data_IF_163733889601
#
_entry.id   IF_163733889601
#
_cell.length_a   1.000
_cell.length_b   1.000
_cell.length_c   1.000
_cell.angle_alpha   90.00
_cell.angle_beta   90.00
_cell.angle_gamma   90.00
#
_symmetry.space_group_name_H-M   'P 1'
#
loop_
_entity.id
_entity.type
_entity.pdbx_description
1 polymer ?
#
# COMPACT_ATOMS: atom_id res chain seq x y z
N UNK A 1 -30.67 4.10 10.41
CA UNK A 1 -29.86 2.75 9.48
C UNK A 1 -28.60 2.88 9.82
N UNK A 2 -28.58 1.56 9.82
CA UNK A 2 -27.29 0.93 10.45
C UNK A 2 -26.46 0.73 9.00
N UNK A 3 -25.80 1.16 8.61
CA UNK A 3 -24.79 0.31 7.40
C UNK A 3 -23.80 -0.22 8.02
N UNK A 4 -23.87 -1.25 8.57
CA UNK A 4 -23.28 -2.64 8.42
C UNK A 4 -21.97 -2.40 8.02
N UNK A 5 -20.81 -2.29 8.32
CA UNK A 5 -19.72 -2.52 7.76
C UNK A 5 -18.96 -3.46 7.74
N UNK A 6 -19.81 -4.50 6.70
CA UNK A 6 -19.32 -5.87 6.70
C UNK A 6 -17.60 -5.78 6.83
N UNK A 7 -16.87 -6.58 7.09
CA UNK A 7 -15.35 -6.92 6.64
C UNK A 7 -15.96 -7.41 5.73
N UNK A 8 -14.39 -7.12 4.46
CA UNK A 8 -14.20 -7.51 3.62
C UNK A 8 -14.31 -9.14 3.09
N UNK A 9 -14.90 -9.48 2.15
CA UNK A 9 -14.98 -11.06 2.11
C UNK A 9 -13.57 -11.32 1.70
N UNK A 10 -13.37 -12.75 2.92
CA UNK A 10 -11.95 -13.32 2.73
C UNK A 10 -11.68 -13.47 1.44
N UNK A 11 -10.69 -13.34 1.23
CA UNK A 11 -9.64 -13.43 -0.35
C UNK A 11 -10.12 -15.24 -0.50
N UNK A 12 -11.04 -15.62 -1.31
CA UNK A 12 -10.92 -17.27 -1.26
C UNK A 12 -9.77 -17.67 -1.95
N UNK A 13 -9.08 -16.82 -2.88
CA UNK A 13 -7.41 -17.49 -3.04
C UNK A 13 -6.81 -17.23 -2.21
N UNK A 14 -6.48 -16.77 -0.96
CA UNK A 14 -5.59 -16.35 -0.40
C UNK A 14 -4.77 -17.99 0.02
N UNK A 15 -5.38 -18.86 0.51
CA UNK A 15 -4.74 -20.22 0.72
C UNK A 15 -3.72 -20.66 -0.36
N UNK A 16 -4.23 -20.67 -1.29
CA UNK A 16 -4.06 -20.85 -3.21
C UNK A 16 -2.46 -19.83 -2.83
N UNK A 17 -3.32 -18.69 -3.28
CA UNK A 17 -1.82 -17.47 -3.69
C UNK A 17 -0.67 -18.02 -2.29
N UNK A 18 -0.91 -18.60 -1.61
CA UNK A 18 -0.04 -18.01 -0.78
C UNK A 18 1.05 -19.23 -0.48
N UNK A 19 0.65 -20.40 -1.11
CA UNK A 19 1.10 -21.94 -1.13
C UNK A 19 1.97 -21.32 -2.82
N UNK A 20 1.76 -21.22 -3.38
CA UNK A 20 1.76 -21.02 -5.11
C UNK A 20 2.96 -20.40 -5.18
N UNK A 21 3.30 -19.17 -4.14
CA UNK A 21 3.79 -17.72 -4.16
C UNK A 21 5.04 -18.50 -3.41
N UNK A 22 5.31 -19.16 -2.70
CA UNK A 22 6.07 -19.86 -1.86
C UNK A 22 6.90 -20.74 -3.55
N UNK A 23 6.09 -21.93 -4.08
CA UNK A 23 6.68 -22.72 -5.14
C UNK A 23 7.52 -21.98 -5.42
N UNK A 24 6.96 -20.57 -6.43
CA UNK A 24 7.83 -19.71 -7.29
C UNK A 24 8.83 -18.87 -6.56
N UNK A 25 8.69 -18.68 -5.30
CA UNK A 25 9.73 -18.16 -4.45
C UNK A 25 10.63 -19.16 -4.78
N UNK A 26 10.92 -20.24 -4.16
CA UNK A 26 12.14 -21.65 -4.08
C UNK A 26 12.51 -21.15 -5.70
N UNK A 27 12.18 -20.94 -6.53
CA UNK A 27 12.58 -20.77 -8.28
C UNK A 27 13.78 -19.77 -8.18
N UNK A 28 13.72 -18.89 -7.01
CA UNK A 28 14.29 -17.11 -7.16
C UNK A 28 15.77 -17.40 -6.10
N UNK A 29 16.33 -16.57 -6.20
CA UNK A 29 17.30 -16.02 -5.32
C UNK A 29 16.71 -15.07 -4.10
N UNK A 30 16.67 -16.00 -2.80
CA UNK A 30 16.29 -14.96 -1.40
C UNK A 30 17.34 -13.94 -1.05
N UNK A 31 16.98 -13.33 -1.04
CA UNK A 31 17.66 -11.99 -0.77
C UNK A 31 17.26 -11.07 0.19
N UNK A 32 17.78 -10.31 1.74
CA UNK A 32 17.49 -9.72 2.55
C UNK A 32 17.92 -8.34 2.85
N UNK A 33 17.05 -7.17 2.31
CA UNK A 33 17.55 -6.07 1.92
C UNK A 33 17.40 -5.28 3.58
N UNK A 34 18.00 -3.98 3.65
CA UNK A 34 18.19 -3.27 5.07
C UNK A 34 16.79 -2.40 4.82
N UNK A 35 16.30 -1.19 5.88
CA UNK A 35 15.44 -0.22 5.56
C UNK A 35 15.90 0.90 4.68
N UNK A 36 15.06 1.32 4.04
CA UNK A 36 15.16 2.23 2.96
C UNK A 36 16.32 1.84 1.84
N UNK A 37 16.41 0.91 1.22
CA UNK A 37 17.23 0.42 -0.47
C UNK A 37 16.06 0.63 -1.01
N UNK A 38 16.35 0.92 -1.99
CA UNK A 38 15.65 1.13 -2.95
C UNK A 38 15.83 -0.53 -3.89
N UNK A 39 15.10 -1.03 -4.52
CA UNK A 39 14.71 -2.22 -5.19
C UNK A 39 14.48 -2.41 -6.44
N UNK A 40 13.58 -1.22 -7.00
CA UNK A 40 13.28 -0.95 -7.81
C UNK A 40 13.70 0.74 -8.55
N UNK A 41 13.49 0.98 -9.54
CA UNK A 41 13.82 2.82 -9.88
C UNK A 41 12.64 2.89 -11.17
N UNK A 42 11.92 3.95 -10.74
CA UNK A 42 10.95 4.71 -11.98
C UNK A 42 12.11 4.79 -13.15
N UNK A 43 10.94 3.97 -14.28
CA UNK A 43 12.01 4.54 -15.98
C UNK A 43 12.76 3.09 -16.54
N UNK A 44 13.66 2.48 -14.73
CA UNK A 44 14.29 1.34 -15.64
C UNK A 44 13.89 0.20 -16.48
N UNK A 45 14.65 -0.70 -17.52
CA UNK A 45 14.34 -1.88 -17.38
C UNK A 45 14.60 -2.82 -16.68
N UNK A 46 14.09 -3.86 -16.42
CA UNK A 46 14.15 -4.90 -15.66
C UNK A 46 13.60 -6.09 -15.88
N UNK A 47 14.27 -7.10 -15.80
CA UNK A 47 13.35 -8.49 -16.35
C UNK A 47 13.23 -9.14 -15.12
N UNK A 48 13.07 -9.02 -13.75
CA UNK A 48 13.41 -9.44 -12.30
C UNK A 48 12.09 -9.21 -11.38
N UNK A 49 11.91 -10.40 -11.02
CA UNK A 49 10.31 -9.51 -9.92
C UNK A 49 10.69 -10.08 -8.66
N UNK A 50 10.14 -9.32 -7.54
CA UNK A 50 10.91 -9.80 -6.08
C UNK A 50 9.57 -10.17 -5.44
N UNK A 51 9.54 -10.99 -4.93
CA UNK A 51 8.34 -11.93 -4.03
C UNK A 51 8.83 -11.76 -2.76
N UNK A 52 7.90 -10.39 -1.93
CA UNK A 52 7.87 -10.39 -0.46
C UNK A 52 7.93 -11.57 0.68
N UNK A 53 8.81 -12.15 1.26
CA UNK A 53 8.50 -12.77 1.99
C UNK A 53 8.39 -12.41 3.49
N UNK A 54 8.91 -11.02 3.97
CA UNK A 54 9.06 -10.67 4.74
C UNK A 54 9.23 -9.31 4.74
N UNK A 55 9.00 -8.50 5.79
CA UNK A 55 9.03 -6.85 5.97
C UNK A 55 7.85 -6.24 4.91
N UNK A 56 7.79 -5.18 4.14
CA UNK A 56 7.47 -3.72 3.73
C UNK A 56 8.32 -2.85 3.13
N UNK A 57 7.57 -2.30 2.03
CA UNK A 57 8.22 -1.62 1.05
C UNK A 57 6.50 -0.83 0.75
N UNK A 58 7.08 0.72 0.55
CA UNK A 58 6.63 1.59 -0.54
C UNK A 58 6.70 1.78 -1.80
N UNK A 59 5.97 1.87 -2.68
CA UNK A 59 5.67 1.72 -4.04
C UNK A 59 5.47 3.42 -4.10
N UNK A 60 6.08 3.98 -4.88
CA UNK A 60 6.22 5.86 -4.91
C UNK A 60 7.26 6.28 -6.62
N UNK A 61 6.39 7.49 -6.61
CA UNK A 61 6.65 8.52 -8.02
C UNK A 61 7.59 9.95 -7.17
N UNK A 62 8.08 9.86 -7.82
CA UNK A 62 9.08 10.69 -7.37
C UNK A 62 9.15 12.45 -8.89
N UNK A 63 9.26 13.46 -8.42
CA UNK A 63 9.04 14.41 -9.41
C UNK A 63 10.41 15.12 -9.61
N UNK A 64 11.55 15.92 -10.30
CA UNK A 64 12.50 16.03 -10.35
C UNK A 64 13.00 17.48 -9.34
N UNK A 65 12.22 17.92 -8.88
CA UNK A 65 12.74 18.80 -7.35
C UNK A 65 12.58 17.64 -6.06
N UNK A 66 12.77 16.31 -6.30
CA UNK A 66 12.81 15.35 -5.30
C UNK A 66 11.16 15.03 -4.50
N UNK A 67 10.20 15.44 -4.78
CA UNK A 67 8.98 15.30 -4.29
C UNK A 67 8.46 13.99 -4.30
N UNK A 68 8.01 13.50 -3.25
CA UNK A 68 7.69 12.49 -3.59
C UNK A 68 6.18 12.13 -3.08
N UNK A 69 5.49 11.02 -4.07
CA UNK A 69 4.05 10.65 -3.77
C UNK A 69 3.82 9.50 -3.56
N UNK A 70 3.69 9.01 -2.24
CA UNK A 70 3.10 7.20 -1.89
C UNK A 70 1.92 6.77 -3.00
N UNK A 71 2.07 6.23 -3.79
CA UNK A 71 0.58 5.09 -4.98
C UNK A 71 0.56 3.89 -3.87
N UNK A 72 1.47 2.96 -3.24
CA UNK A 72 0.94 2.30 -2.52
C UNK A 72 1.87 1.51 -1.30
N UNK A 73 1.79 0.81 -0.37
CA UNK A 73 2.50 -0.42 0.42
C UNK A 73 1.75 -1.54 0.17
N UNK A 74 3.41 -2.42 0.36
CA UNK A 74 3.20 -3.71 -0.22
C UNK A 74 3.96 -4.37 1.45
N UNK A 75 3.25 -5.89 0.99
CA UNK A 75 3.93 -6.54 2.44
C UNK A 75 4.19 -7.89 2.09
N UNK A 76 4.37 -8.70 2.75
CA UNK A 76 4.56 -10.01 2.40
C UNK A 76 3.07 -11.04 1.88
N UNK A 77 3.84 -12.10 0.90
CA UNK A 77 2.78 -12.23 -0.29
C UNK A 77 2.63 -11.06 -1.83
N UNK A 78 3.06 -10.42 -1.68
CA UNK A 78 2.85 -9.45 -3.13
C UNK A 78 4.13 -9.23 -3.72
N UNK A 79 3.88 -9.39 -5.02
CA UNK A 79 4.96 -9.43 -6.29
C UNK A 79 4.85 -7.81 -6.59
N UNK A 80 6.27 -7.68 -6.73
CA UNK A 80 6.72 -6.38 -7.48
C UNK A 80 7.82 -6.59 -8.97
N UNK A 81 7.36 -5.35 -9.62
CA UNK A 81 7.96 -5.53 -11.40
C UNK A 81 7.17 -6.22 -11.76
N UNK A 82 5.75 -6.40 -11.51
CA UNK A 82 4.85 -7.45 -12.36
C UNK A 82 4.42 -6.56 -13.37
N UNK A 83 4.17 -5.26 -13.46
CA UNK A 83 3.65 -4.07 -14.86
C UNK A 83 5.06 -4.56 -15.55
N UNK A 84 5.84 -4.76 -15.47
CA UNK A 84 6.78 -5.03 -17.11
C UNK A 84 6.88 -6.41 -17.15
N UNK A 85 6.14 -7.10 -16.60
CA UNK A 85 5.99 -8.58 -17.53
C UNK A 85 5.44 -8.67 -19.07
N UNK A 86 5.29 -7.44 -19.68
CA UNK A 86 4.93 -7.08 -21.29
C UNK A 86 6.23 -6.48 -21.72
N UNK A 87 7.16 -6.23 -20.94
CA UNK A 87 8.51 -5.65 -21.73
C UNK A 87 8.48 -4.25 -21.38
N UNK A 88 7.81 -3.31 -20.88
CA UNK A 88 7.40 -1.99 -20.39
C UNK A 88 8.81 -1.83 -19.49
N UNK A 89 9.22 -0.16 -19.52
CA UNK A 89 9.74 -0.19 -18.47
C UNK A 89 9.31 -0.42 -16.80
N UNK A 90 9.78 0.31 -15.64
CA UNK A 90 9.18 0.18 -13.99
C UNK A 90 8.35 1.41 -14.37
N UNK A 91 7.12 1.16 -13.87
CA UNK A 91 5.62 2.10 -13.69
C UNK A 91 5.94 3.29 -12.03
N UNK A 92 7.26 2.41 -11.17
CA UNK A 92 7.20 3.14 -10.35
C UNK A 92 8.56 2.81 -9.35
N UNK A 93 8.91 3.79 -8.42
CA UNK A 93 10.21 3.15 -7.24
C UNK A 93 9.60 2.76 -6.62
N UNK A 94 10.49 1.56 -6.14
CA UNK A 94 10.46 0.86 -4.77
C UNK A 94 11.41 0.73 -3.57
N UNK A 95 11.02 1.19 -2.39
CA UNK A 95 11.74 1.29 -1.06
C UNK A 95 10.94 0.14 -0.08
N UNK A 96 12.21 -0.11 0.54
CA UNK A 96 12.17 -0.81 2.26
C UNK A 96 11.62 0.34 2.65
N UNK A 97 10.76 0.03 3.51
CA UNK A 97 10.43 0.54 4.77
C UNK A 97 10.71 -0.01 6.36
N UNK A 98 11.23 -0.99 6.07
CA UNK A 98 11.52 -1.75 7.10
C UNK A 98 12.63 -3.10 6.81
N UNK A 99 12.99 -3.81 7.43
CA UNK A 99 14.28 -5.16 6.91
C UNK A 99 13.23 -5.54 6.03
N UNK A 100 13.27 -6.48 5.03
CA UNK A 100 12.53 -6.89 3.85
C UNK A 100 13.21 -7.72 3.15
N UNK A 101 12.77 -9.01 3.29
CA UNK A 101 13.41 -10.28 2.13
C UNK A 101 12.53 -10.75 1.38
N UNK A 102 13.11 -10.76 0.24
CA UNK A 102 12.30 -11.06 -0.81
C UNK A 102 12.86 -11.92 -1.83
N UNK A 103 12.31 -12.98 -2.42
CA UNK A 103 13.08 -14.07 -3.47
C UNK A 103 12.91 -13.24 -4.75
N UNK A 104 13.63 -12.80 -5.48
CA UNK A 104 14.09 -11.95 -6.78
C UNK A 104 13.99 -13.18 -7.75
N UNK A 105 13.04 -13.43 -8.61
CA UNK A 105 12.42 -14.84 -9.84
C UNK A 105 13.01 -13.68 -11.30
N UNK A 106 13.04 -14.25 -12.01
CA UNK A 106 13.46 -13.68 -13.19
C UNK A 106 11.85 -13.49 -14.16
N UNK A 107 11.86 -12.80 -15.02
CA UNK A 107 10.48 -13.02 -15.49
C UNK A 107 10.22 -14.00 -16.43
N UNK A 108 11.06 -14.52 -16.77
CA UNK A 108 11.28 -16.01 -17.65
C UNK A 108 10.33 -16.91 -16.89
N UNK A 109 11.35 -17.16 -15.57
CA UNK A 109 10.61 -18.12 -14.68
C UNK A 109 9.20 -17.90 -14.72
N UNK A 110 9.20 -16.55 -13.91
CA UNK A 110 7.75 -15.96 -13.79
C UNK A 110 6.53 -16.36 -14.11
N UNK A 111 6.58 -16.19 -16.17
CA UNK A 111 5.77 -15.95 -16.70
C UNK A 111 5.62 -17.81 -17.11
N UNK A 112 6.93 -18.62 -17.09
CA UNK A 112 6.80 -20.16 -17.68
C UNK A 112 5.77 -20.68 -15.87
N UNK A 113 5.92 -20.11 -14.81
CA UNK A 113 5.34 -20.46 -13.77
C UNK A 113 3.92 -20.14 -14.00
N UNK A 114 3.02 -18.74 -14.24
CA UNK A 114 2.18 -18.19 -14.67
C UNK A 114 1.77 -19.50 -15.50
N UNK A 115 2.17 -19.75 -16.17
CA UNK A 115 1.79 -20.56 -17.54
C UNK A 115 1.31 -22.20 -16.95
N UNK A 116 2.27 -22.44 -16.49
CA UNK A 116 1.80 -23.95 -15.58
C UNK A 116 0.74 -23.96 -14.65
N UNK A 117 0.65 -22.60 -13.85
CA UNK A 117 -0.25 -22.35 -12.78
C UNK A 117 -1.68 -21.69 -12.97
N UNK A 118 -2.33 -21.90 -13.79
CA UNK A 118 -3.98 -20.85 -14.39
C UNK A 118 -4.34 -20.48 -12.83
N UNK A 119 -4.32 -20.81 -12.11
CA UNK A 119 -4.98 -20.48 -10.88
C UNK A 119 -4.45 -19.50 -10.06
N UNK A 120 -2.73 -19.79 -10.00
CA UNK A 120 -2.30 -18.30 -9.76
C UNK A 120 -2.05 -17.23 -10.13
N UNK A 121 -2.21 -17.32 -11.50
CA UNK A 121 -2.40 -16.63 -12.88
C UNK A 121 -4.00 -15.52 -12.66
N UNK A 122 -5.09 -16.22 -11.99
CA UNK A 122 -6.23 -15.68 -11.87
C UNK A 122 -6.31 -14.92 -10.19
N UNK A 123 -5.48 -15.80 -9.38
CA UNK A 123 -5.01 -14.95 -8.62
C UNK A 123 -4.74 -13.38 -8.51
N UNK A 124 -3.34 -13.77 -9.51
CA UNK A 124 -2.96 -12.31 -9.83
C UNK A 124 -3.57 -11.28 -10.05
N UNK A 125 -4.53 -11.55 -11.45
CA UNK A 125 -5.37 -10.88 -11.98
C UNK A 125 -6.33 -9.99 -10.98
N UNK A 126 -6.91 -10.48 -10.14
CA UNK A 126 -7.60 -10.39 -8.63
C UNK A 126 -6.78 -9.75 -8.26
N UNK A 127 -5.71 -9.55 -7.77
CA UNK A 127 -4.89 -8.79 -7.38
C UNK A 127 -4.97 -7.53 -8.00
N UNK A 128 -4.54 -7.62 -9.61
CA UNK A 128 -4.30 -6.43 -10.11
C UNK A 128 -5.47 -5.43 -10.19
N UNK A 129 -7.20 -6.00 -10.22
CA UNK A 129 -8.32 -5.82 -10.10
C UNK A 129 -8.23 -4.31 -9.08
N UNK A 130 -8.16 -5.33 -7.94
CA UNK A 130 -8.24 -4.70 -6.62
C UNK A 130 -7.31 -3.30 -6.78
N UNK A 131 -6.16 -3.19 -7.23
CA UNK A 131 -5.00 -2.47 -7.26
C UNK A 131 -5.64 -1.17 -8.07
N UNK A 132 -5.93 -1.74 -9.10
CA UNK A 132 -6.78 -0.63 -10.38
C UNK A 132 -7.92 -0.16 -10.08
N UNK A 133 -8.83 -0.58 -9.10
CA UNK A 133 -9.35 -0.20 -8.58
C UNK A 133 -9.37 0.84 -7.51
N UNK A 134 -8.65 0.52 -6.23
CA UNK A 134 -7.88 1.53 -5.68
C UNK A 134 -6.90 2.70 -6.33
N UNK A 135 -6.87 2.24 -7.20
CA UNK A 135 -5.61 3.84 -7.55
C UNK A 135 -7.21 4.93 -8.26
N UNK A 136 -8.12 3.55 -8.97
CA UNK A 136 -9.08 5.04 -9.10
C UNK A 136 -9.87 5.84 -8.53
N UNK A 137 -9.99 4.70 -7.14
CA UNK A 137 -10.67 5.57 -6.38
C UNK A 137 -9.87 7.02 -5.70
N UNK A 138 -8.01 6.69 -5.14
CA UNK A 138 -7.28 7.41 -5.03
C UNK A 138 -7.35 8.73 -6.27
N UNK A 139 -7.76 8.35 -7.26
CA UNK A 139 -7.63 9.53 -8.72
C UNK A 139 -8.87 10.35 -8.30
N UNK A 140 -10.01 10.01 -8.03
CA UNK A 140 -11.05 9.90 -7.83
C UNK A 140 -10.94 11.17 -6.50
N UNK A 141 -10.37 10.70 -5.59
CA UNK A 141 -10.13 11.64 -4.29
C UNK A 141 -9.28 12.87 -4.45
N UNK A 142 -7.91 12.54 -5.34
CA UNK A 142 -7.34 14.03 -5.42
C UNK A 142 -7.97 15.06 -6.49
N UNK A 143 -8.65 14.00 -7.20
CA UNK A 143 -9.68 15.59 -8.43
C UNK A 143 -10.58 15.95 -7.29
N UNK A 144 -11.27 15.34 -6.63
CA UNK A 144 -12.44 16.04 -6.06
C UNK A 144 -12.91 16.06 -4.78
N UNK A 145 -11.48 15.82 -3.95
CA UNK A 145 -11.90 16.14 -2.22
C UNK A 145 -10.49 17.44 -1.93
N UNK A 146 -10.70 17.74 -1.22
CA UNK A 146 -9.67 18.99 -0.31
C UNK A 146 -9.02 17.74 0.36
N UNK A 147 -7.92 18.44 1.56
CA UNK A 147 -6.81 17.47 1.37
C UNK A 147 -7.42 17.31 2.85
N UNK A 148 -8.50 18.22 3.79
CA UNK A 148 -8.93 17.33 4.20
C UNK A 148 -9.79 16.39 4.20
N UNK A 149 -10.81 16.58 3.52
CA UNK A 149 -11.59 15.48 3.11
C UNK A 149 -10.90 14.12 2.57
N UNK A 150 -9.51 13.90 2.05
CA UNK A 150 -8.53 12.90 1.91
C UNK A 150 -8.21 12.13 3.18
N UNK A 151 -7.60 13.01 4.18
CA UNK A 151 -6.99 12.82 5.53
C UNK A 151 -8.19 11.77 6.26
N UNK A 152 -9.46 12.99 6.11
CA UNK A 152 -10.67 12.03 6.66
C UNK A 152 -10.76 10.88 6.53
N UNK A 153 -10.80 10.20 4.64
CA UNK A 153 -11.03 8.72 4.20
C UNK A 153 -9.96 8.39 4.77
N UNK A 154 -8.26 8.22 4.74
CA UNK A 154 -7.64 8.02 5.25
C UNK A 154 -8.12 7.02 6.37
N UNK A 155 -7.89 8.08 7.84
CA UNK A 155 -8.15 7.54 9.09
C UNK A 155 -9.27 6.33 9.24
N UNK A 156 -10.13 6.88 8.13
CA UNK A 156 -11.34 5.96 8.40
C UNK A 156 -11.43 4.78 7.66
N UNK A 157 -10.49 4.75 6.82
CA UNK A 157 -10.22 3.31 6.04
C UNK A 157 -9.10 2.23 6.88
N UNK A 158 -8.31 3.02 7.79
CA UNK A 158 -7.56 2.59 8.84
C UNK A 158 -8.14 1.97 9.93
N UNK A 159 -8.94 2.61 10.51
CA UNK A 159 -9.70 2.74 12.01
C UNK A 159 -10.52 1.39 11.66
N UNK A 160 -9.90 0.35 12.78
CA UNK A 160 -10.73 -0.78 13.18
C UNK A 160 -11.27 -0.68 14.85
N UNK A 161 -12.49 -0.80 14.58
CA UNK A 161 -13.52 -0.91 15.75
C UNK A 161 -12.97 -1.63 17.08
N UNK A 162 -12.58 -1.42 17.71
CA UNK A 162 -11.80 -1.92 18.93
C UNK A 162 -12.53 -1.45 20.10
N UNK A 163 -13.51 -2.32 20.72
CA UNK A 163 -13.99 -2.02 21.89
C UNK A 163 -15.03 -1.10 21.98
N UNK A 164 -15.65 -0.73 20.87
CA UNK A 164 -16.35 0.75 20.67
C UNK A 164 -16.26 2.02 20.04
N UNK A 165 -14.45 1.79 20.04
CA UNK A 165 -13.83 3.01 19.36
C UNK A 165 -13.18 2.77 17.84
N UNK A 166 -13.36 3.45 17.50
CA UNK A 166 -12.57 3.50 15.86
C UNK A 166 -10.90 3.64 16.20
N UNK A 167 -10.28 2.94 15.97
CA UNK A 167 -8.88 2.97 16.44
C UNK A 167 -7.80 2.44 14.98
N UNK A 168 -6.89 3.56 14.88
CA UNK A 168 -5.77 3.09 14.07
C UNK A 168 -4.83 2.96 14.11
N UNK A 169 -4.61 1.43 14.96
CA UNK A 169 -3.42 0.88 15.26
C UNK A 169 -2.01 0.90 14.52
N UNK A 170 -2.45 1.30 13.17
CA UNK A 170 -0.86 1.41 12.28
C UNK A 170 -0.25 3.19 12.89
N UNK A 171 1.33 2.79 13.41
CA UNK A 171 1.20 4.42 13.92
C UNK A 171 2.42 5.00 13.22
N UNK A 172 1.51 5.31 12.16
CA UNK A 172 2.06 6.77 11.28
C UNK A 172 2.64 7.95 12.08
N UNK A 173 3.66 8.55 10.95
CA UNK A 173 3.91 9.52 11.32
C UNK A 173 3.50 10.76 10.62
N UNK A 174 3.29 12.10 11.10
CA UNK A 174 2.60 12.74 9.79
C UNK A 174 3.07 13.24 8.44
N UNK A 175 4.43 12.81 8.26
CA UNK A 175 5.08 12.35 6.99
C UNK A 175 4.02 11.59 6.15
N UNK A 176 4.32 10.46 7.08
CA UNK A 176 3.97 8.87 6.22
C UNK A 176 1.76 9.46 5.95
N UNK A 177 1.59 10.02 6.54
CA UNK A 177 0.12 10.44 6.32
C UNK A 177 0.22 11.52 5.47
N UNK A 178 0.81 12.74 5.50
CA UNK A 178 1.30 13.62 4.04
C UNK A 178 1.51 12.61 2.69
N UNK A 179 2.51 12.03 2.93
CA UNK A 179 2.40 11.11 1.56
C UNK A 179 1.81 10.32 0.82
N UNK A 180 0.81 9.92 2.15
CA UNK A 180 -0.52 9.02 1.47
C UNK A 180 -2.16 9.84 1.34
N UNK A 181 -1.69 11.07 1.71
CA UNK A 181 -2.93 12.48 1.66
C UNK A 181 -2.61 12.70 0.00
N UNK A 182 -1.41 12.86 -0.20
CA UNK A 182 -0.52 13.86 -1.38
C UNK A 182 -1.06 15.51 -0.52
N UNK A 183 -0.17 15.68 -0.01
CA UNK A 183 -0.25 17.24 0.62
C UNK A 183 1.27 17.32 1.47
N UNK A 184 1.37 18.15 1.98
CA UNK A 184 2.52 18.66 2.47
C UNK A 184 2.52 18.17 4.20
N UNK A 185 3.52 17.99 4.81
CA UNK A 185 3.71 17.69 6.16
C UNK A 185 3.00 18.49 7.40
N UNK A 186 2.99 19.96 6.56
CA UNK A 186 3.21 21.10 7.77
C UNK A 186 1.05 21.29 7.69
N UNK A 187 1.11 21.00 6.28
CA UNK A 187 -0.76 20.94 6.17
C UNK A 187 -1.49 19.82 7.27
N UNK A 188 -0.91 18.85 7.29
CA UNK A 188 -1.46 17.61 7.87
C UNK A 188 -0.74 17.50 9.13
N UNK A 189 -0.20 18.05 9.91
CA UNK A 189 0.15 19.01 11.68
C UNK A 189 -0.75 19.90 11.46
N UNK A 190 -0.62 20.84 10.73
CA UNK A 190 -2.45 21.79 11.14
C UNK A 190 -3.79 20.89 11.36
N UNK A 191 -3.86 20.33 10.09
CA UNK A 191 -5.11 19.66 10.25
C UNK A 191 -5.50 18.73 11.48
N UNK A 192 -4.32 17.72 11.71
CA UNK A 192 -4.02 16.99 13.12
C UNK A 192 -4.55 17.62 14.33
N UNK A 193 -3.67 19.01 14.29
CA UNK A 193 -3.75 19.79 15.60
C UNK A 193 -5.37 20.31 15.46
N UNK A 194 -5.97 20.92 14.57
CA UNK A 194 -7.53 21.37 14.28
C UNK A 194 -8.54 19.84 15.01
N UNK A 195 -8.19 19.14 14.38
CA UNK A 195 -9.52 18.11 14.70
C UNK A 195 -9.05 17.58 16.35
N UNK A 196 -7.59 17.25 16.88
CA UNK A 196 -7.74 17.03 18.04
C UNK A 196 -7.96 17.88 19.21
N UNK A 197 -7.69 19.31 18.62
CA UNK A 197 -8.14 20.27 19.49
C UNK A 197 -9.93 20.74 19.35
N UNK A 198 -10.79 20.67 18.01
CA UNK A 198 -11.71 20.18 18.07
C UNK A 198 -12.69 19.21 19.02
N UNK A 199 -11.92 17.80 19.32
CA UNK A 199 -11.93 16.68 20.17
C UNK A 199 -12.75 15.98 19.34
N UNK A 200 -12.30 15.72 17.78
CA UNK A 200 -12.73 14.74 16.83
C UNK A 200 -11.66 13.24 17.06
N UNK A 201 -10.47 13.55 17.33
CA UNK A 201 -9.43 12.73 17.35
C UNK A 201 -8.34 12.80 18.60
N UNK A 202 -7.95 12.06 19.31
CA UNK A 202 -6.94 11.84 20.00
C UNK A 202 -5.69 10.88 19.31
N UNK A 203 -4.57 11.37 19.95
CA UNK A 203 -4.15 10.93 19.42
C UNK A 203 -2.18 10.58 20.39
N UNK A 204 -2.12 9.39 21.00
CA UNK A 204 -1.20 9.08 22.06
C UNK A 204 -0.33 7.92 21.45
N UNK A 205 0.60 8.14 21.77
CA UNK A 205 1.62 6.91 21.55
C UNK A 205 2.08 6.56 19.94
N UNK A 206 1.35 7.72 18.72
CA UNK A 206 1.30 7.84 17.14
C UNK A 206 0.09 6.63 17.36
N UNK A 207 -0.54 6.52 18.78
CA UNK A 207 -1.80 5.85 18.12
C UNK A 207 -3.16 6.71 17.74
N UNK A 208 -3.62 6.72 16.79
CA UNK A 208 -5.09 7.86 16.72
C UNK A 208 -6.20 7.18 16.81
N UNK A 209 -6.91 7.78 17.74
CA UNK A 209 -8.38 7.71 18.07
C UNK A 209 -9.34 8.42 17.59
N UNK A 210 -10.19 7.86 16.58
CA UNK A 210 -11.35 8.62 16.12
C UNK A 210 -12.91 8.97 17.07
N UNK A 211 -12.89 9.70 17.95
CA UNK A 211 -14.01 10.13 19.52
C UNK A 211 -14.88 10.48 18.46
N UNK A 212 -14.83 11.28 17.56
CA UNK A 212 -16.54 11.41 17.41
C UNK A 212 -16.48 11.32 15.00
N UNK A 213 -17.72 10.87 14.79
CA UNK A 213 -17.85 11.61 13.38
C UNK A 213 -16.87 12.25 12.48
N UNK A 214 -16.02 12.13 11.76
CA UNK A 214 -15.41 13.75 11.00
C UNK A 214 -16.02 14.19 10.51
N UNK A 215 -16.20 15.61 10.65
CA UNK A 215 -16.59 16.73 9.60
C UNK A 215 -16.38 16.59 8.04
N UNK A 216 -17.80 16.89 7.17
CA UNK A 216 -18.11 15.82 5.69
C UNK A 216 -16.93 17.41 5.37
N UNK A 217 -16.69 18.74 5.90
CA UNK A 217 -15.73 19.85 5.32
C UNK A 217 -14.35 20.64 6.73
N UNK A 218 -13.97 21.27 6.10
CA UNK A 218 -13.03 21.85 7.07
C UNK A 218 -12.40 23.17 6.57
#
# INVERSE_FOLDING_TARGET
MNASHSAPPADPFAPLGQQTLREIAETGVVRQFPKQTVLIHDGDTGDTLYIILAGRVKVYASNAAGREVVIDFRGPGEVLGEMSLDGSTRSASVMTVEPTTCAIVSRVHFREFILAHPDFAMYLIEKLIHRVRATTENLKSLALSDVYGRLARLLNALAIDTDGRLVVHEKLTQQEIADRVGASRDMIGKLMKDLVAGGYLSVEDRTITILRKLPTGW
#
